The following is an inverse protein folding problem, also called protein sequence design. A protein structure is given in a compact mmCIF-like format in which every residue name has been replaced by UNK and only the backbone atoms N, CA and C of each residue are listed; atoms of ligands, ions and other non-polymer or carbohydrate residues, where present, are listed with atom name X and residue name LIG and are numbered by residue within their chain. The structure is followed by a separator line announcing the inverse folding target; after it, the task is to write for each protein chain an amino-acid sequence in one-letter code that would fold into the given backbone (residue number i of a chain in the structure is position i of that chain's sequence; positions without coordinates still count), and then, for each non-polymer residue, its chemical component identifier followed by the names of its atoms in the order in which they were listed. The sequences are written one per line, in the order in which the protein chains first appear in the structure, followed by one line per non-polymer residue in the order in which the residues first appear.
data_IF_968846278537
#
_entry.id   IF_968846278537
#
_cell.length_a   1.000
_cell.length_b   1.000
_cell.length_c   1.000
_cell.angle_alpha   90.00
_cell.angle_beta   90.00
_cell.angle_gamma   90.00
#
_symmetry.space_group_name_H-M   'P 1'
#
loop_
_entity.id
_entity.type
_entity.pdbx_description
1 polymer ?
#
# COMPACT_ATOMS: atom_id res chain seq x y z
N UNK A 1 -2.19 -25.21 -25.91
CA UNK A 1 -1.08 -25.40 -27.41
C UNK A 1 -2.53 -25.06 -28.18
N UNK A 2 -3.86 -24.59 -28.27
CA UNK A 2 -4.86 -23.87 -28.82
C UNK A 2 -4.93 -22.57 -28.54
N UNK A 3 -4.58 -21.97 -27.62
CA UNK A 3 -4.45 -20.54 -27.41
C UNK A 3 -3.36 -19.67 -27.80
N UNK A 4 -1.95 -20.47 -27.75
CA UNK A 4 -0.88 -20.02 -28.66
C UNK A 4 -0.96 -20.20 -29.89
N UNK A 5 -1.40 -20.70 -30.28
CA UNK A 5 -2.00 -21.14 -31.94
C UNK A 5 -3.18 -19.57 -32.37
N UNK A 6 -3.85 -19.36 -31.81
CA UNK A 6 -5.18 -18.90 -31.91
C UNK A 6 -4.55 -17.53 -31.87
N UNK A 7 -3.47 -17.04 -31.21
CA UNK A 7 -2.61 -15.80 -30.97
C UNK A 7 -1.39 -15.68 -31.99
N UNK A 8 -1.66 -16.83 -32.98
CA UNK A 8 -0.61 -16.59 -34.09
C UNK A 8 0.89 -17.69 -33.72
N UNK A 9 0.80 -17.91 -33.02
CA UNK A 9 2.47 -18.55 -32.40
C UNK A 9 2.51 -20.31 -32.77
N UNK A 10 3.55 -20.48 -33.18
CA UNK A 10 3.82 -21.97 -33.49
C UNK A 10 3.48 -23.01 -32.71
N UNK A 11 3.53 -22.52 -31.38
CA UNK A 11 3.19 -23.37 -29.98
C UNK A 11 3.14 -23.00 -28.77
N UNK A 12 3.24 -23.87 -27.89
CA UNK A 12 3.49 -23.06 -26.13
C UNK A 12 5.21 -22.64 -26.37
N UNK A 13 5.75 -23.18 -26.60
CA UNK A 13 7.88 -23.15 -26.76
C UNK A 13 7.54 -21.34 -27.30
N UNK A 14 7.39 -21.37 -28.72
CA UNK A 14 7.49 -20.08 -29.38
C UNK A 14 6.38 -18.89 -28.96
N UNK A 15 5.44 -19.24 -28.13
CA UNK A 15 4.96 -18.14 -26.86
C UNK A 15 5.37 -17.72 -25.69
N UNK A 16 6.51 -18.94 -24.95
CA UNK A 16 7.25 -18.62 -24.06
C UNK A 16 8.03 -17.66 -24.19
N UNK A 17 9.11 -18.13 -25.77
CA UNK A 17 10.11 -16.98 -25.87
C UNK A 17 9.68 -15.62 -26.59
N UNK A 18 8.33 -15.78 -27.01
CA UNK A 18 7.62 -14.74 -27.50
C UNK A 18 7.15 -13.62 -26.30
N UNK A 19 6.89 -14.14 -25.24
CA UNK A 19 6.87 -13.26 -23.69
C UNK A 19 7.93 -12.81 -22.92
N UNK A 20 8.81 -14.37 -23.13
CA UNK A 20 10.40 -13.70 -22.89
C UNK A 20 11.06 -12.77 -23.27
N UNK A 21 10.70 -12.37 -24.80
CA UNK A 21 11.37 -11.53 -25.63
C UNK A 21 10.53 -10.28 -25.77
N UNK A 22 9.28 -9.94 -24.99
CA UNK A 22 8.53 -9.24 -24.69
C UNK A 22 8.64 -8.52 -23.19
N UNK A 23 9.12 -9.42 -22.56
CA UNK A 23 9.42 -8.92 -20.79
C UNK A 23 11.05 -8.18 -21.19
N UNK A 24 11.45 -8.65 -22.18
CA UNK A 24 13.02 -8.47 -22.40
C UNK A 24 13.02 -6.93 -23.63
N UNK A 25 12.29 -6.74 -24.42
CA UNK A 25 12.03 -5.44 -24.65
C UNK A 25 11.82 -4.76 -23.83
N UNK A 26 13.14 -3.61 -23.78
CA UNK A 26 12.82 -2.19 -23.10
C UNK A 26 11.79 -1.50 -24.32
N UNK A 27 10.55 -0.90 -23.27
CA UNK A 27 9.59 0.41 -23.95
C UNK A 27 10.67 1.40 -23.64
N UNK A 28 11.24 1.40 -24.32
CA UNK A 28 12.52 2.56 -25.11
C UNK A 28 13.03 2.58 -23.32
N UNK A 29 13.43 2.16 -22.80
CA UNK A 29 14.20 1.95 -21.14
C UNK A 29 15.22 3.07 -21.95
N UNK A 30 14.79 4.25 -21.43
CA UNK A 30 16.02 5.35 -20.80
C UNK A 30 17.04 4.45 -19.99
N UNK A 31 18.18 4.52 -20.38
CA UNK A 31 19.70 3.96 -19.59
C UNK A 31 19.54 4.13 -17.91
N UNK A 32 18.35 5.38 -17.67
CA UNK A 32 17.89 5.22 -16.38
C UNK A 32 17.07 4.60 -15.68
N UNK A 33 16.92 2.76 -15.92
CA UNK A 33 15.47 2.58 -15.14
C UNK A 33 16.30 1.10 -14.97
N UNK A 34 15.98 0.83 -13.88
CA UNK A 34 16.28 -0.43 -13.16
C UNK A 34 16.89 -0.55 -11.60
N UNK A 35 17.45 -1.71 -11.34
CA UNK A 35 17.75 -1.10 -9.90
C UNK A 35 19.08 -0.40 -9.87
N UNK A 36 19.64 0.00 -8.89
CA UNK A 36 21.14 0.30 -8.74
C UNK A 36 22.04 -0.97 -8.72
N UNK A 37 23.29 -0.69 -9.53
CA UNK A 37 24.27 -1.57 -9.29
C UNK A 37 25.53 -0.84 -8.93
N UNK A 38 26.62 -2.01 -8.27
CA UNK A 38 27.82 -1.30 -8.05
C UNK A 38 28.67 -0.76 -8.98
N UNK A 39 28.24 -0.51 -10.53
CA UNK A 39 29.42 -0.47 -11.50
C UNK A 39 28.79 1.05 -11.77
N UNK A 40 27.42 1.80 -11.01
CA UNK A 40 26.43 3.54 -11.41
C UNK A 40 27.46 3.87 -11.02
N UNK A 41 27.76 5.28 -11.33
CA UNK A 41 28.62 6.54 -11.05
C UNK A 41 27.50 7.21 -10.10
N UNK A 42 27.59 8.04 -9.23
CA UNK A 42 26.91 8.91 -8.08
C UNK A 42 25.53 9.12 -9.17
N UNK A 43 25.63 10.14 -9.94
CA UNK A 43 24.83 10.38 -10.70
C UNK A 43 23.71 9.54 -11.91
N UNK A 44 24.18 8.13 -12.21
CA UNK A 44 22.71 7.20 -12.32
C UNK A 44 22.40 6.63 -10.93
N UNK A 45 23.21 6.83 -9.63
CA UNK A 45 22.35 5.52 -8.70
C UNK A 45 20.89 7.28 -8.60
N UNK A 46 21.35 8.57 -8.60
CA UNK A 46 19.86 9.37 -8.77
C UNK A 46 19.26 9.18 -9.31
N UNK A 47 19.63 9.31 -10.59
CA UNK A 47 18.86 8.73 -11.63
C UNK A 47 17.75 7.86 -11.38
N UNK A 48 18.82 6.85 -11.37
CA UNK A 48 17.53 5.43 -11.08
C UNK A 48 16.30 5.65 -9.85
N UNK A 49 17.22 6.00 -8.80
CA UNK A 49 16.23 6.41 -7.23
C UNK A 49 14.92 7.38 -8.05
N UNK A 50 15.37 8.54 -8.80
CA UNK A 50 14.51 9.48 -9.37
C UNK A 50 13.54 8.71 -10.05
N UNK A 51 14.34 8.09 -11.34
CA UNK A 51 13.04 7.06 -12.05
C UNK A 51 11.66 6.23 -11.25
N UNK A 52 12.60 5.33 -10.22
CA UNK A 52 11.56 4.41 -9.77
C UNK A 52 10.44 4.99 -8.52
N UNK A 53 10.92 6.29 -8.40
CA UNK A 53 9.99 7.77 -7.45
C UNK A 53 8.50 7.74 -8.12
N UNK A 54 9.24 8.46 -9.60
CA UNK A 54 8.19 8.56 -10.34
C UNK A 54 7.52 7.48 -11.22
N UNK A 55 7.80 6.40 -11.21
CA UNK A 55 7.19 5.36 -11.27
C UNK A 55 6.26 4.81 -10.22
N UNK A 56 6.71 5.01 -8.83
CA UNK A 56 5.98 4.76 -7.78
C UNK A 56 4.89 5.87 -7.44
N UNK A 57 5.12 6.58 -8.11
CA UNK A 57 4.00 7.78 -7.85
C UNK A 57 2.52 7.53 -8.94
N UNK A 58 2.98 6.98 -10.00
CA UNK A 58 2.56 7.04 -11.48
C UNK A 58 1.51 5.82 -10.81
N UNK A 59 2.01 4.84 -10.98
CA UNK A 59 1.24 3.31 -10.00
C UNK A 59 0.38 3.53 -9.29
N UNK A 60 0.94 4.50 -7.71
CA UNK A 60 -0.38 5.11 -7.18
C UNK A 60 -1.65 5.88 -7.22
N UNK A 61 -1.07 6.43 -8.28
CA UNK A 61 -2.28 7.36 -9.34
C UNK A 61 -2.92 6.60 -9.69
N UNK A 62 -2.68 5.11 -10.68
CA UNK A 62 -3.54 4.54 -11.22
C UNK A 62 -4.28 3.60 -10.13
N UNK A 63 -4.22 3.37 -9.37
CA UNK A 63 -4.23 2.76 -8.56
C UNK A 63 -5.63 2.97 -7.27
N UNK A 64 -5.47 4.79 -7.00
CA UNK A 64 -6.61 5.62 -6.71
C UNK A 64 -7.90 5.58 -7.50
N UNK A 65 -8.77 5.33 -6.58
CA UNK A 65 -10.26 4.78 -6.59
C UNK A 65 -10.86 6.08 -5.83
N UNK A 66 -11.40 7.47 -6.88
CA UNK A 66 -11.98 8.55 -6.05
C UNK A 66 -13.52 7.92 -4.98
N UNK A 67 -14.29 6.89 -5.58
CA UNK A 67 -15.01 6.50 -4.39
C UNK A 67 -14.66 6.35 -3.11
N UNK A 68 -13.73 5.29 -2.87
CA UNK A 68 -12.79 4.96 -2.01
C UNK A 68 -11.92 6.00 -1.01
N UNK A 69 -11.36 7.38 -1.64
CA UNK A 69 -11.09 8.51 -0.91
C UNK A 69 -12.06 9.02 -0.20
N UNK A 70 -13.09 9.26 -1.07
CA UNK A 70 -14.32 9.99 -1.01
C UNK A 70 -14.74 9.28 0.31
N UNK A 71 -15.18 8.65 0.48
CA UNK A 71 -15.50 7.23 1.78
C UNK A 71 -14.59 7.42 2.97
N UNK A 72 -13.05 7.33 2.60
CA UNK A 72 -12.26 7.22 3.86
C UNK A 72 -12.22 9.00 4.49
N UNK A 73 -12.50 9.98 3.33
CA UNK A 73 -12.76 11.37 3.93
C UNK A 73 -14.01 11.31 4.44
N UNK A 74 -15.34 10.79 4.48
CA UNK A 74 -16.39 10.82 5.32
C UNK A 74 -16.23 10.30 6.61
N UNK A 75 -15.43 9.11 6.86
CA UNK A 75 -15.60 7.95 8.24
C UNK A 75 -14.83 9.12 8.80
N UNK A 76 -13.71 9.95 8.15
CA UNK A 76 -12.37 10.84 9.44
C UNK A 76 -13.21 11.79 9.72
N UNK A 77 -13.82 12.39 9.18
CA UNK A 77 -14.55 13.37 9.20
C UNK A 77 -15.73 13.62 10.62
N UNK A 78 -16.33 12.52 10.44
CA UNK A 78 -17.46 12.17 11.32
C UNK A 78 -16.74 11.16 12.39
N UNK A 79 -15.27 11.01 12.57
CA UNK A 79 -14.72 9.86 13.53
C UNK A 79 -14.70 10.77 15.21
N UNK A 80 -14.62 10.40 15.67
CA UNK A 80 -14.83 11.23 17.18
C UNK A 80 -13.19 11.18 17.59
N UNK A 81 -12.81 9.45 16.99
CA UNK A 81 -11.20 9.63 17.49
C UNK A 81 -10.52 8.59 16.43
N UNK A 82 -9.43 8.90 15.51
CA UNK A 82 -8.81 8.47 14.76
C UNK A 82 -7.66 7.76 15.32
N UNK A 83 -7.43 6.47 15.42
CA UNK A 83 -6.00 5.87 15.75
C UNK A 83 -5.53 5.64 14.29
N UNK A 84 -3.91 6.12 14.10
CA UNK A 84 -2.90 5.78 13.37
C UNK A 84 -1.87 4.64 13.47
N UNK A 85 -2.18 3.47 12.94
CA UNK A 85 -1.37 2.47 13.53
C UNK A 85 -0.33 1.74 12.51
N UNK A 86 1.02 1.02 12.76
CA UNK A 86 1.28 0.49 11.50
C UNK A 86 2.57 -0.46 11.97
N UNK A 87 3.35 -0.98 11.66
CA UNK A 87 4.40 -1.77 12.13
C UNK A 87 5.94 -1.24 11.52
N UNK A 88 7.13 -1.57 11.81
CA UNK A 88 8.10 -1.06 10.98
C UNK A 88 8.52 0.27 10.53
N UNK A 89 8.49 0.47 9.60
CA UNK A 89 8.63 1.18 8.37
C UNK A 89 7.43 1.86 8.05
N UNK A 90 6.11 1.45 8.41
CA UNK A 90 5.08 1.79 7.77
C UNK A 90 4.34 2.57 8.85
N UNK A 91 5.28 2.73 10.83
CA UNK A 91 4.58 3.53 11.62
C UNK A 91 4.89 5.17 11.31
N UNK A 92 5.98 5.20 11.01
CA UNK A 92 6.45 6.50 10.25
C UNK A 92 5.91 7.37 9.46
N UNK A 93 4.76 6.22 8.51
CA UNK A 93 3.53 6.90 7.87
C UNK A 93 2.70 7.40 8.84
N UNK A 94 2.29 6.11 9.30
CA UNK A 94 1.29 6.49 10.27
C UNK A 94 1.38 7.81 12.05
N UNK A 95 2.98 7.90 11.97
CA UNK A 95 2.99 9.06 13.14
C UNK A 95 2.88 10.38 11.69
N UNK A 96 3.19 10.48 10.81
CA UNK A 96 3.26 11.64 9.79
C UNK A 96 1.86 12.05 9.48
N UNK A 97 0.97 10.94 9.38
CA UNK A 97 -0.20 11.33 8.92
C UNK A 97 -0.99 11.78 10.28
N UNK A 98 -0.77 10.80 11.52
CA UNK A 98 -1.22 11.89 13.39
C UNK A 98 -1.15 13.42 12.71
N UNK A 99 0.12 13.25 12.47
CA UNK A 99 1.02 15.03 13.08
C UNK A 99 0.28 15.57 11.87
N UNK A 100 0.48 15.65 10.63
CA UNK A 100 -0.17 16.00 9.26
C UNK A 100 -1.70 16.44 9.58
N UNK A 101 -2.85 15.24 9.93
CA UNK A 101 -3.95 15.56 10.24
C UNK A 101 -4.59 16.41 11.66
N UNK A 102 -3.33 16.17 12.53
CA UNK A 102 -3.79 17.02 13.73
C UNK A 102 -4.10 18.43 13.30
N UNK A 103 -3.29 19.13 12.27
CA UNK A 103 -3.55 20.59 11.76
C UNK A 103 -5.05 20.79 11.75
N UNK A 104 -5.66 19.63 11.41
CA UNK A 104 -7.18 19.85 9.93
C UNK A 104 -8.11 19.67 11.03
N UNK A 105 -7.98 18.49 12.82
CA UNK A 105 -8.46 18.13 13.71
C UNK A 105 -7.82 17.32 14.70
N UNK A 106 -8.11 17.58 16.01
CA UNK A 106 -7.48 16.90 17.31
C UNK A 106 -7.84 16.01 17.74
N UNK A 107 -8.40 14.91 16.79
CA UNK A 107 -8.75 13.77 17.01
C UNK A 107 -7.74 12.42 16.67
N UNK A 108 -6.69 12.98 16.28
CA UNK A 108 -5.90 11.92 15.60
C UNK A 108 -4.52 11.65 16.22
N UNK A 109 -4.69 10.34 16.46
CA UNK A 109 -3.56 9.93 17.65
C UNK A 109 -2.16 8.97 16.85
N UNK A 110 -1.34 8.78 16.93
CA UNK A 110 -0.43 7.34 16.41
C UNK A 110 -0.07 6.58 17.58
N UNK A 111 -0.28 5.23 17.49
CA UNK A 111 -0.11 4.05 18.60
C UNK A 111 0.95 2.98 18.23
N UNK A 112 2.28 3.75 18.55
CA UNK A 112 3.49 2.96 18.24
C UNK A 112 3.59 2.06 18.64
N UNK A 113 3.40 0.87 19.63
CA UNK A 113 3.28 -0.18 20.86
C UNK A 113 2.62 -1.00 20.06
N UNK A 114 2.72 -2.08 19.76
CA UNK A 114 1.86 -3.14 19.18
C UNK A 114 0.82 -3.98 20.24
N UNK A 115 1.32 -3.76 21.65
CA UNK A 115 0.32 -4.28 22.63
C UNK A 115 -0.74 -2.86 22.75
N UNK A 116 0.16 -2.37 22.75
CA UNK A 116 -0.69 -0.51 23.40
C UNK A 116 -1.48 -0.54 21.70
N UNK A 117 -1.24 -0.71 20.90
CA UNK A 117 -2.21 -1.02 19.29
C UNK A 117 -3.71 -2.16 19.89
N UNK A 118 -3.66 -3.17 20.27
CA UNK A 118 -4.22 -4.40 20.97
C UNK A 118 -4.93 -3.69 21.72
N UNK A 119 -4.67 -2.93 23.15
CA UNK A 119 -4.95 -2.55 24.11
C UNK A 119 -6.19 -1.81 24.04
N UNK A 120 -5.82 -0.74 22.72
CA UNK A 120 -6.37 0.43 22.06
C UNK A 120 -7.35 0.28 21.12
N UNK A 121 -7.50 -0.74 20.26
CA UNK A 121 -7.68 -1.44 19.65
C UNK A 121 -9.54 -2.01 20.24
N UNK A 122 -9.25 -3.00 21.35
CA UNK A 122 -9.99 -3.07 22.63
C UNK A 122 -11.27 -2.16 22.87
N UNK A 123 -10.80 -0.53 23.36
CA UNK A 123 -11.56 0.17 23.78
C UNK A 123 -12.24 1.70 22.64
N UNK A 124 -11.96 0.69 21.30
CA UNK A 124 -12.92 1.31 20.09
C UNK A 124 -14.57 1.52 19.82
N UNK A 125 -15.16 2.12 19.71
CA UNK A 125 -16.70 1.94 19.22
C UNK A 125 -17.08 2.29 18.20
N UNK A 126 -17.83 2.08 17.82
CA UNK A 126 -18.78 2.80 16.48
C UNK A 126 -18.53 4.10 15.77
N UNK A 127 -17.93 4.66 16.56
CA UNK A 127 -18.61 6.12 15.95
C UNK A 127 -16.23 6.62 15.64
N UNK A 128 -15.60 5.10 15.90
CA UNK A 128 -14.21 5.71 15.87
C UNK A 128 -13.29 4.78 14.85
N UNK A 129 -12.27 5.61 14.60
CA UNK A 129 -11.78 5.05 12.79
C UNK A 129 -9.96 4.27 13.60
N UNK A 130 -10.14 3.27 13.01
CA UNK A 130 -8.49 3.13 12.82
C UNK A 130 -7.91 3.49 11.74
N UNK A 131 -6.91 3.99 11.31
CA UNK A 131 -6.00 3.99 10.20
C UNK A 131 -4.82 3.12 10.23
N UNK A 132 -4.77 2.04 9.19
CA UNK A 132 -3.79 1.28 9.68
C UNK A 132 -2.79 1.28 8.29
N UNK A 133 -1.54 1.57 8.14
CA UNK A 133 -0.71 1.33 7.07
C UNK A 133 0.26 0.43 6.89
N UNK A 134 0.06 -0.85 5.86
CA UNK A 134 0.78 -1.96 5.88
C UNK A 134 1.03 -2.61 4.56
N UNK A 135 2.29 -2.21 4.07
CA UNK A 135 2.57 -2.67 3.10
C UNK A 135 2.48 -3.54 2.19
N UNK A 136 2.50 -4.72 2.89
CA UNK A 136 2.71 -6.31 2.58
C UNK A 136 0.69 -6.39 2.66
N UNK A 137 0.52 -5.83 3.26
CA UNK A 137 -1.32 -6.31 4.21
C UNK A 137 -1.30 -7.61 4.40
N UNK A 138 -0.04 -8.15 5.19
CA UNK A 138 -0.40 -10.35 5.29
C UNK A 138 0.63 -9.71 7.26
N UNK A 139 0.51 -8.53 7.73
CA UNK A 139 1.01 -8.27 9.35
C UNK A 139 0.26 -9.27 9.74
N UNK A 140 0.83 -10.23 10.46
CA UNK A 140 -0.29 -11.13 11.41
C UNK A 140 -0.62 -10.48 12.58
N UNK A 141 -0.23 -9.57 13.20
CA UNK A 141 -0.29 -8.57 14.21
C UNK A 141 -1.40 -7.51 13.85
N UNK A 142 -1.67 -6.95 12.88
CA UNK A 142 -2.25 -6.23 12.44
C UNK A 142 -3.47 -7.26 11.94
N UNK A 143 -3.68 -8.19 11.62
CA UNK A 143 -4.67 -8.97 11.61
C UNK A 143 -5.59 -8.89 12.99
N UNK A 144 -4.98 -9.55 13.96
CA UNK A 144 -5.56 -9.18 15.01
C UNK A 144 -6.33 -7.91 15.41
N UNK A 145 -5.35 -7.30 15.94
CA UNK A 145 -5.70 -5.76 16.06
C UNK A 145 -7.06 -5.17 14.91
N UNK A 146 -6.91 -5.50 14.05
CA UNK A 146 -8.07 -4.90 12.95
C UNK A 146 -9.34 -5.59 13.61
N UNK A 147 -8.97 -7.12 13.42
CA UNK A 147 -10.67 -7.63 14.14
C UNK A 147 -11.04 -7.74 15.46
N UNK A 148 -10.26 -7.12 16.47
CA UNK A 148 -10.57 -6.83 17.93
C UNK A 148 -11.67 -5.42 17.47
N UNK A 149 -10.69 -4.32 16.39
CA UNK A 149 -11.31 -3.07 16.16
C UNK A 149 -12.61 -3.26 15.45
N UNK A 150 -13.19 -3.71 14.62
CA UNK A 150 -13.94 -4.66 13.79
C UNK A 150 -15.38 -5.01 14.51
N UNK A 151 -14.78 -6.11 15.61
CA UNK A 151 -15.82 -6.80 16.80
C UNK A 151 -16.38 -5.77 17.40
N UNK A 152 -15.68 -4.75 17.96
CA UNK A 152 -16.22 -3.62 18.98
C UNK A 152 -16.86 -2.46 17.54
N UNK A 153 -17.01 -2.60 16.21
CA UNK A 153 -17.96 -1.93 15.53
C UNK A 153 -17.11 -0.72 14.63
N UNK A 154 -15.70 -0.50 15.17
CA UNK A 154 -15.35 0.55 14.20
C UNK A 154 -14.75 0.45 13.31
N UNK A 155 -14.40 1.42 12.45
CA UNK A 155 -14.40 1.76 11.13
C UNK A 155 -12.75 1.80 10.54
N UNK A 156 -12.30 0.90 9.79
CA UNK A 156 -11.05 0.54 9.35
C UNK A 156 -10.65 0.90 7.57
N UNK A 157 -9.77 1.78 7.77
CA UNK A 157 -9.31 2.86 6.46
C UNK A 157 -7.77 1.67 6.51
N UNK A 158 -7.68 0.70 5.77
CA UNK A 158 -6.04 -0.14 5.26
C UNK A 158 -5.52 0.91 4.04
N UNK A 159 -4.42 1.11 4.24
CA UNK A 159 -3.60 1.83 3.25
C UNK A 159 -2.20 0.50 2.93
N UNK A 160 -2.22 0.15 1.86
CA UNK A 160 -1.75 -0.83 1.43
C UNK A 160 -1.60 -0.43 0.20
N UNK A 161 -0.48 -1.36 -0.33
CA UNK A 161 0.20 -1.72 -2.22
C UNK A 161 -0.99 -2.91 -2.69
N UNK A 162 -1.33 -3.67 -2.00
CA UNK A 162 -1.86 -5.13 -2.37
C UNK A 162 -3.97 -4.83 -2.56
N UNK A 163 -4.44 -4.56 -3.25
CA UNK A 163 -5.80 -4.80 -3.19
C UNK A 163 -6.73 -6.40 -2.88
N UNK A 164 -5.48 -7.43 -2.86
CA UNK A 164 -5.70 -8.54 -2.49
C UNK A 164 -5.00 -8.92 -1.26
N UNK A 165 -5.09 -8.48 -0.41
CA UNK A 165 -4.47 -8.60 0.56
C UNK A 165 -5.20 -9.34 1.61
N UNK A 166 -4.37 -10.41 2.28
CA UNK A 166 -5.34 -11.56 3.37
C UNK A 166 -5.70 -10.76 4.19
N UNK A 167 -5.65 -9.54 4.84
CA UNK A 167 -6.11 -8.52 5.39
C UNK A 167 -7.51 -7.79 5.14
N UNK A 168 -7.73 -7.93 3.78
CA UNK A 168 -9.46 -7.20 3.34
C UNK A 168 -10.55 -8.55 3.19
N UNK A 169 -10.14 -9.65 3.67
CA UNK A 169 -10.87 -11.04 4.01
C UNK A 169 -11.68 -10.83 5.28
N UNK A 170 -10.86 -10.77 6.10
CA UNK A 170 -11.01 -10.57 7.35
C UNK A 170 -11.51 -9.71 8.26
#
# INVERSE_FOLDING_TARGET
SRFCRRLGYKGYNAFKLAVANSAAQPNAVSPLSGAVVPTDIFKDMCLKVYSADLGAMTETLELIREESIVRAADLLENANKVLCMGQGGSMILAKETAHLFSTAGGNYFAVEDSHMQAISAAGLCERDVVMFFSYSGATIEMAHTMKVAKERGAKIILITRFPKSPSLEN
#
